data_IF_314553275425
#
_entry.id   IF_314553275425
#
_cell.length_a   1.000
_cell.length_b   1.000
_cell.length_c   1.000
_cell.angle_alpha   90.00
_cell.angle_beta   90.00
_cell.angle_gamma   90.00
#
_symmetry.space_group_name_H-M   'P 1'
#
loop_
_entity.id
_entity.type
_entity.pdbx_description
1 polymer ?
#
# COMPACT_ATOMS: atom_id res chain seq x y z
N UNK A 1 17.75 12.89 21.92
CA UNK A 1 17.37 12.37 20.18
C UNK A 1 15.51 11.93 20.44
N UNK A 2 15.05 12.85 19.89
CA UNK A 2 13.45 12.76 19.18
C UNK A 2 13.34 10.84 18.97
N UNK A 3 12.81 10.01 19.20
CA UNK A 3 11.81 9.15 18.54
C UNK A 3 11.55 9.20 16.92
N UNK A 4 12.05 8.68 15.95
CA UNK A 4 11.93 8.96 14.93
C UNK A 4 10.54 7.96 14.34
N UNK A 5 9.52 9.20 14.06
CA UNK A 5 8.03 8.14 13.72
C UNK A 5 7.81 6.69 13.25
N UNK A 6 7.07 6.34 13.55
CA UNK A 6 6.35 4.95 13.02
C UNK A 6 5.71 5.37 11.98
N UNK A 7 5.68 5.16 10.46
CA UNK A 7 4.82 5.34 9.29
C UNK A 7 4.63 3.75 8.55
N UNK A 8 3.37 4.09 8.24
CA UNK A 8 3.11 2.91 7.33
C UNK A 8 4.22 2.51 6.07
N UNK A 9 5.15 3.45 6.08
CA UNK A 9 5.99 3.07 4.29
C UNK A 9 6.93 2.50 4.90
N UNK A 10 7.28 3.00 6.42
CA UNK A 10 8.87 2.26 7.45
C UNK A 10 8.11 0.76 7.77
N UNK A 11 7.15 0.98 7.80
CA UNK A 11 6.54 -0.61 8.06
C UNK A 11 6.45 -1.55 7.02
N UNK A 12 6.09 -1.05 6.36
CA UNK A 12 5.90 -1.76 4.43
C UNK A 12 7.78 -2.36 4.13
N UNK A 13 8.31 -0.99 4.24
CA UNK A 13 9.88 -1.16 4.28
C UNK A 13 10.28 -2.42 5.09
N UNK A 14 10.74 -2.37 6.36
CA UNK A 14 10.86 -2.99 7.37
C UNK A 14 10.59 -4.66 6.73
N UNK A 15 8.94 -4.82 6.51
CA UNK A 15 8.46 -6.33 6.07
C UNK A 15 8.81 -6.87 5.06
N UNK A 16 9.49 -6.11 4.09
CA UNK A 16 10.13 -6.09 2.67
C UNK A 16 11.80 -7.00 3.30
N UNK A 17 12.28 -6.26 3.88
CA UNK A 17 13.47 -6.63 4.20
C UNK A 17 13.51 -7.84 5.26
N UNK A 18 12.44 -8.34 5.90
CA UNK A 18 12.16 -9.30 6.57
C UNK A 18 11.78 -10.29 5.59
N UNK A 19 10.81 -10.02 4.86
CA UNK A 19 10.70 -11.43 3.60
C UNK A 19 12.00 -11.87 2.71
N UNK A 20 12.57 -11.06 2.58
CA UNK A 20 14.11 -10.91 1.82
C UNK A 20 14.91 -11.85 2.63
N UNK A 21 15.47 -11.61 3.82
CA UNK A 21 16.13 -12.17 4.67
C UNK A 21 15.97 -13.67 4.92
N UNK A 22 14.18 -13.59 5.28
CA UNK A 22 13.50 -15.32 5.21
C UNK A 22 13.77 -15.86 3.65
N UNK A 23 14.30 -15.69 2.98
CA UNK A 23 14.26 -16.05 1.59
C UNK A 23 15.72 -16.42 1.23
N UNK A 24 16.74 -15.94 2.45
CA UNK A 24 18.10 -16.57 2.49
C UNK A 24 18.24 -17.53 3.36
N UNK A 25 17.70 -17.28 4.65
CA UNK A 25 17.78 -17.70 5.89
C UNK A 25 16.91 -19.04 6.38
N UNK A 26 16.09 -18.83 5.70
CA UNK A 26 14.33 -19.65 6.22
C UNK A 26 14.09 -19.01 7.07
N UNK A 27 12.62 -19.54 7.78
CA UNK A 27 11.68 -19.32 8.37
C UNK A 27 12.04 -18.10 10.20
N UNK A 28 13.49 -18.42 10.36
CA UNK A 28 14.09 -17.85 11.79
C UNK A 28 13.24 -16.74 11.86
N UNK A 29 13.19 -16.01 11.26
CA UNK A 29 12.51 -14.17 11.09
C UNK A 29 10.96 -14.06 10.90
N UNK A 30 10.21 -15.40 10.67
CA UNK A 30 8.91 -15.33 10.59
C UNK A 30 8.11 -15.15 11.88
N UNK A 31 8.75 -14.88 13.27
CA UNK A 31 8.03 -13.99 14.35
C UNK A 31 7.76 -12.22 14.15
N UNK A 32 8.85 -11.87 13.71
CA UNK A 32 9.14 -10.52 12.67
C UNK A 32 7.86 -10.05 11.65
N UNK A 33 8.13 -11.20 11.29
CA UNK A 33 7.10 -10.61 9.52
C UNK A 33 5.42 -11.09 10.15
N UNK A 34 5.58 -12.09 10.87
CA UNK A 34 3.68 -11.47 11.68
C UNK A 34 3.52 -10.64 12.56
N UNK A 35 4.52 -10.21 13.42
CA UNK A 35 4.52 -9.01 13.88
C UNK A 35 4.07 -7.67 12.94
N UNK A 36 5.18 -7.30 12.24
CA UNK A 36 4.83 -6.10 10.96
C UNK A 36 3.76 -6.41 10.20
N UNK A 37 3.11 -7.91 9.84
CA UNK A 37 1.52 -7.57 9.37
C UNK A 37 0.76 -6.83 9.90
N UNK A 38 0.79 -7.79 11.55
CA UNK A 38 -0.54 -6.99 12.33
C UNK A 38 -0.02 -5.22 12.67
N UNK A 39 1.25 -4.73 12.63
CA UNK A 39 1.17 -3.70 12.75
C UNK A 39 0.74 -2.39 11.70
N UNK A 40 1.00 -3.57 10.37
CA UNK A 40 0.54 -2.35 9.44
C UNK A 40 -0.63 -2.37 9.09
N UNK A 41 -1.67 -3.83 9.52
CA UNK A 41 -3.09 -4.21 9.76
C UNK A 41 -3.52 -2.64 10.53
N UNK A 42 -3.04 -2.58 11.40
CA UNK A 42 -3.34 -1.40 13.01
C UNK A 42 -3.44 -0.15 12.36
N UNK A 43 -1.93 0.07 11.62
CA UNK A 43 -1.68 1.42 11.20
C UNK A 43 -3.13 1.83 10.18
N UNK A 44 -3.45 0.85 8.80
CA UNK A 44 -4.09 0.92 8.14
C UNK A 44 -5.94 1.05 8.80
N UNK A 45 -5.84 0.69 10.39
CA UNK A 45 -6.72 0.48 10.32
C UNK A 45 -7.23 1.64 10.64
N UNK A 46 -6.28 2.61 11.10
CA UNK A 46 -6.56 3.68 11.82
C UNK A 46 -6.40 4.71 10.94
N UNK A 47 -6.42 4.83 9.56
CA UNK A 47 -7.19 5.37 8.70
C UNK A 47 -8.85 5.23 8.18
N UNK A 48 -9.14 6.47 8.28
CA UNK A 48 -10.75 6.86 8.18
C UNK A 48 -11.00 5.11 7.22
N UNK A 49 -11.87 4.49 7.79
CA UNK A 49 -12.82 3.21 7.46
C UNK A 49 -13.59 4.40 5.91
N UNK A 50 -13.84 5.02 6.03
CA UNK A 50 -14.70 5.58 4.77
C UNK A 50 -14.01 6.62 3.87
N UNK A 51 -12.48 7.02 4.60
CA UNK A 51 -11.33 7.30 3.40
C UNK A 51 -11.00 6.19 2.78
N UNK A 52 -11.11 4.66 3.23
CA UNK A 52 -10.43 3.65 2.19
C UNK A 52 -11.26 3.26 1.35
N UNK A 53 -12.93 3.00 1.98
CA UNK A 53 -13.74 2.90 1.00
C UNK A 53 -14.15 4.12 -0.48
N UNK A 54 -13.87 5.24 -0.13
CA UNK A 54 -13.49 6.13 -1.19
C UNK A 54 -12.68 5.47 -1.75
N UNK A 55 -11.31 5.41 -1.58
CA UNK A 55 -10.21 5.26 -2.54
C UNK A 55 -10.58 4.12 -3.18
N UNK A 56 -11.39 2.55 -2.74
CA UNK A 56 -11.55 1.83 -3.29
C UNK A 56 -12.18 2.30 -4.73
N UNK A 57 -13.65 3.11 -4.76
CA UNK A 57 -14.11 3.51 -5.29
C UNK A 57 -13.77 4.12 -6.64
N UNK A 58 -12.79 5.29 -6.21
CA UNK A 58 -11.97 5.65 -7.10
C UNK A 58 -10.75 5.25 -8.04
N UNK A 59 -10.32 4.08 -7.70
CA UNK A 59 -9.43 2.89 -8.62
C UNK A 59 -10.49 2.08 -9.33
N UNK A 60 -11.80 1.71 -9.15
CA UNK A 60 -12.90 0.72 -10.20
C UNK A 60 -13.52 1.91 -10.63
N UNK A 61 -13.17 2.70 -10.87
CA UNK A 61 -14.06 3.89 -11.75
C UNK A 61 -13.35 3.69 -12.81
N UNK A 62 -13.86 3.35 -14.31
CA UNK A 62 -13.06 2.93 -15.65
C UNK A 62 -12.41 4.31 -15.93
N UNK A 63 -11.58 4.18 -16.71
CA UNK A 63 -10.60 5.30 -17.26
C UNK A 63 -11.99 6.08 -18.08
N UNK A 64 -12.38 7.00 -17.76
CA UNK A 64 -13.19 7.98 -18.04
C UNK A 64 -12.77 8.79 -19.64
N UNK A 65 -13.29 7.96 -20.99
CA UNK A 65 -13.26 7.79 -22.22
C UNK A 65 -12.37 9.79 -22.24
N UNK A 66 -10.61 9.55 -22.36
CA UNK A 66 -10.34 10.34 -23.29
C UNK A 66 -10.28 10.67 -24.88
N UNK A 67 -11.90 9.12 -25.21
CA UNK A 67 -11.55 9.01 -26.86
C UNK A 67 -13.04 9.91 -27.04
N UNK A 68 -13.20 11.24 -26.97
CA UNK A 68 -14.15 11.71 -27.56
C UNK A 68 -13.97 12.87 -28.23
N UNK A 69 -12.84 13.43 -28.67
CA UNK A 69 -12.40 14.81 -28.67
C UNK A 69 -11.21 14.14 -29.77
N UNK A 70 -11.81 13.59 -30.98
CA UNK A 70 -10.84 13.54 -32.22
C UNK A 70 -11.84 14.35 -33.35
N UNK A 71 -12.24 15.62 -33.18
CA UNK A 71 -12.85 15.67 -34.53
C UNK A 71 -12.61 15.73 -35.69
N UNK A 72 -13.48 15.27 -36.48
CA UNK A 72 -13.20 14.90 -37.81
C UNK A 72 -12.82 15.88 -38.76
N UNK A 73 -11.05 15.86 -39.27
CA UNK A 73 -10.27 16.64 -40.16
C UNK A 73 -11.44 16.87 -41.32
N UNK A 74 -11.63 18.32 -41.13
CA UNK A 74 -12.31 19.12 -42.45
C UNK A 74 -11.47 19.50 -43.65
N UNK A 75 -12.03 18.22 -44.79
CA UNK A 75 -11.11 18.91 -45.86
C UNK A 75 -11.40 20.16 -46.32
#
# INVERSE_FOLDING_TARGET
MRPVPITLERLLRAQAAIAYAMTLDGPVYAPYFVRLEKEIAAMRASDDVMARAKRVLEEIKPPQRQLLLQEPSSS
#
